data_IF_113060610764
#
_entry.id   IF_113060610764
#
_cell.length_a   1.000
_cell.length_b   1.000
_cell.length_c   1.000
_cell.angle_alpha   90.00
_cell.angle_beta   90.00
_cell.angle_gamma   90.00
#
_symmetry.space_group_name_H-M   'P 1'
#
loop_
_entity.id
_entity.type
_entity.pdbx_description
1 polymer ?
2 polymer ?
3 non-polymer ?
4 water ?
#
# COMPACT_ATOMS: atom_id res chain seq x y z
N UNK A 1 -3.30 28.09 3.39
CA UNK A 1 -1.97 28.69 3.32
C UNK A 1 -1.34 28.64 1.93
N UNK A 2 -0.04 28.93 1.84
CA UNK A 2 0.61 28.98 0.53
C UNK A 2 0.77 27.58 -0.04
N UNK A 3 0.76 27.48 -1.37
CA UNK A 3 1.09 26.21 -2.01
C UNK A 3 2.59 25.99 -1.85
N UNK A 4 3.00 24.80 -1.47
CA UNK A 4 4.44 24.52 -1.23
C UNK A 4 4.95 23.35 -2.08
N UNK A 5 6.22 23.40 -2.46
CA UNK A 5 6.86 22.23 -3.10
C UNK A 5 7.75 21.50 -2.10
N UNK A 6 7.60 20.17 -2.00
CA UNK A 6 8.29 19.40 -0.96
C UNK A 6 8.92 18.16 -1.58
N UNK A 7 10.19 17.91 -1.24
CA UNK A 7 10.96 16.76 -1.73
C UNK A 7 10.95 15.65 -0.69
N UNK A 8 10.70 14.42 -1.13
CA UNK A 8 10.69 13.25 -0.26
C UNK A 8 11.60 12.20 -0.87
N UNK A 9 12.44 11.58 -0.05
CA UNK A 9 13.38 10.56 -0.49
C UNK A 9 12.97 9.22 0.09
N UNK A 10 12.87 8.19 -0.74
CA UNK A 10 12.53 6.89 -0.19
C UNK A 10 13.25 5.79 -0.95
N UNK A 11 13.45 4.66 -0.26
CA UNK A 11 14.03 3.47 -0.86
C UNK A 11 12.91 2.50 -1.24
N UNK A 12 13.24 1.53 -2.09
CA UNK A 12 12.20 0.68 -2.67
C UNK A 12 11.59 -0.29 -1.66
N UNK A 13 12.20 -0.49 -0.49
CA UNK A 13 11.66 -1.44 0.48
C UNK A 13 10.60 -0.84 1.41
N UNK A 14 10.33 0.47 1.31
CA UNK A 14 9.48 1.25 2.21
C UNK A 14 8.23 1.73 1.48
N UNK A 15 7.19 2.04 2.25
CA UNK A 15 6.10 2.86 1.76
C UNK A 15 6.42 4.34 1.92
N UNK A 16 5.41 5.18 1.62
CA UNK A 16 5.62 6.62 1.78
C UNK A 16 5.57 7.03 3.25
N UNK A 17 4.88 6.27 4.09
CA UNK A 17 4.73 6.65 5.48
C UNK A 17 3.61 7.63 5.75
N UNK A 18 2.52 7.56 4.99
CA UNK A 18 1.37 8.43 5.22
C UNK A 18 0.09 7.61 5.12
N UNK A 19 -0.94 8.11 5.79
CA UNK A 19 -2.31 7.70 5.55
C UNK A 19 -3.03 8.86 4.88
N UNK A 20 -3.85 8.55 3.88
CA UNK A 20 -4.64 9.55 3.18
C UNK A 20 -6.13 9.25 3.33
N UNK A 21 -6.93 10.31 3.29
CA UNK A 21 -8.38 10.19 3.25
C UNK A 21 -8.90 11.15 2.18
N UNK A 22 -10.17 11.00 1.82
CA UNK A 22 -10.78 11.92 0.87
C UNK A 22 -10.75 11.37 -0.54
N UNK A 23 -11.02 12.26 -1.49
CA UNK A 23 -11.09 11.93 -2.90
C UNK A 23 -12.31 12.56 -3.56
N UNK A 24 -12.26 12.65 -4.89
CA UNK A 24 -13.28 13.39 -5.66
C UNK A 24 -14.69 12.86 -5.41
N UNK A 25 -14.84 11.54 -5.24
CA UNK A 25 -16.18 10.96 -5.10
C UNK A 25 -16.81 11.32 -3.77
N UNK A 26 -16.03 11.88 -2.85
CA UNK A 26 -16.52 12.38 -1.58
C UNK A 26 -16.55 13.91 -1.52
N UNK A 27 -16.15 14.58 -2.60
CA UNK A 27 -16.10 16.04 -2.59
C UNK A 27 -15.03 16.61 -1.69
N UNK A 28 -13.96 15.86 -1.45
CA UNK A 28 -12.88 16.23 -0.52
C UNK A 28 -11.56 16.05 -1.27
N UNK A 29 -10.56 16.93 -1.10
CA UNK A 29 -9.23 16.65 -1.68
C UNK A 29 -8.62 15.39 -1.07
N UNK A 30 -7.51 14.96 -1.67
CA UNK A 30 -6.67 13.93 -1.06
C UNK A 30 -5.94 14.59 0.12
N UNK A 31 -6.31 14.21 1.34
CA UNK A 31 -5.74 14.81 2.55
C UNK A 31 -4.87 13.82 3.31
N UNK A 32 -3.77 14.33 3.86
CA UNK A 32 -2.94 13.53 4.76
C UNK A 32 -3.61 13.50 6.13
N UNK A 33 -4.00 12.30 6.57
CA UNK A 33 -4.57 12.13 7.90
C UNK A 33 -3.60 11.55 8.93
N UNK A 34 -2.49 10.94 8.49
CA UNK A 34 -1.46 10.43 9.39
C UNK A 34 -0.08 10.58 8.74
N UNK A 35 0.91 10.95 9.55
CA UNK A 35 2.32 10.82 9.20
C UNK A 35 2.88 9.75 10.13
N UNK A 36 3.42 8.64 9.57
CA UNK A 36 3.90 7.57 10.45
C UNK A 36 5.33 7.84 10.94
N UNK A 37 5.58 7.72 12.25
CA UNK A 37 6.90 8.07 12.80
C UNK A 37 8.03 7.28 12.18
N UNK A 38 9.09 7.99 11.78
CA UNK A 38 10.29 7.37 11.30
C UNK A 38 10.27 6.95 9.85
N UNK A 39 9.15 7.07 9.16
CA UNK A 39 9.07 6.67 7.77
C UNK A 39 9.33 7.87 6.86
N UNK A 40 9.42 7.66 5.53
CA UNK A 40 10.02 8.72 4.67
C UNK A 40 9.32 10.08 4.72
N UNK A 41 7.99 10.13 4.85
CA UNK A 41 7.29 11.41 4.92
C UNK A 41 7.64 12.18 6.19
N UNK A 42 7.71 11.48 7.33
CA UNK A 42 8.21 12.08 8.56
C UNK A 42 9.64 12.58 8.41
N UNK A 43 10.52 11.76 7.83
CA UNK A 43 11.92 12.14 7.72
C UNK A 43 12.14 13.32 6.78
N UNK A 44 11.26 13.55 5.77
CA UNK A 44 11.59 14.62 4.82
C UNK A 44 11.31 15.98 5.46
N UNK A 45 10.48 16.02 6.51
CA UNK A 45 10.28 17.22 7.31
C UNK A 45 9.23 18.22 6.81
N UNK A 46 8.79 18.11 5.55
CA UNK A 46 7.90 19.11 4.97
C UNK A 46 6.45 18.72 4.78
N UNK A 47 6.03 17.53 5.21
CA UNK A 47 4.66 17.07 5.03
C UNK A 47 3.98 16.93 6.38
N UNK A 48 2.70 17.34 6.48
CA UNK A 48 2.03 17.39 7.78
C UNK A 48 0.57 16.94 7.70
N UNK A 49 0.07 16.37 8.80
CA UNK A 49 -1.36 16.04 8.89
C UNK A 49 -2.20 17.28 8.57
N UNK A 50 -3.21 17.10 7.72
CA UNK A 50 -4.03 18.20 7.25
C UNK A 50 -3.61 18.77 5.91
N UNK A 51 -2.40 18.45 5.42
CA UNK A 51 -1.99 18.90 4.09
C UNK A 51 -2.87 18.23 3.03
N UNK A 52 -3.29 19.01 2.03
CA UNK A 52 -3.87 18.45 0.81
C UNK A 52 -2.75 18.22 -0.21
N UNK A 53 -2.75 17.03 -0.82
CA UNK A 53 -1.79 16.70 -1.87
C UNK A 53 -2.38 17.13 -3.21
N UNK A 54 -1.80 18.19 -3.80
CA UNK A 54 -2.28 18.72 -5.07
C UNK A 54 -1.69 17.97 -6.27
N UNK A 55 -0.46 17.48 -6.14
CA UNK A 55 0.20 16.79 -7.24
C UNK A 55 1.41 16.02 -6.70
N UNK A 56 1.83 15.00 -7.45
CA UNK A 56 3.05 14.27 -7.11
C UNK A 56 3.81 14.00 -8.40
N UNK A 57 5.09 14.39 -8.44
CA UNK A 57 5.95 14.25 -9.62
C UNK A 57 5.26 14.80 -10.88
N UNK A 58 4.59 15.95 -10.72
CA UNK A 58 3.85 16.56 -11.81
C UNK A 58 2.52 15.92 -12.18
N UNK A 59 2.11 14.83 -11.52
CA UNK A 59 0.78 14.24 -11.75
C UNK A 59 -0.25 14.92 -10.86
N UNK A 60 -1.26 15.52 -11.49
CA UNK A 60 -2.28 16.27 -10.75
C UNK A 60 -3.19 15.31 -9.98
N UNK A 61 -3.48 15.68 -8.74
CA UNK A 61 -4.32 14.88 -7.84
C UNK A 61 -5.54 15.65 -7.37
N UNK A 62 -5.77 16.87 -7.86
CA UNK A 62 -6.89 17.67 -7.36
C UNK A 62 -8.25 17.06 -7.66
N UNK A 63 -8.37 16.25 -8.70
CA UNK A 63 -9.70 15.79 -9.06
C UNK A 63 -9.74 14.27 -9.18
N UNK A 64 -8.93 13.59 -8.38
CA UNK A 64 -8.80 12.14 -8.44
C UNK A 64 -9.64 11.48 -7.35
N UNK A 65 -10.18 10.31 -7.68
CA UNK A 65 -10.86 9.48 -6.70
C UNK A 65 -9.85 8.84 -5.75
N UNK A 66 -10.36 8.32 -4.63
CA UNK A 66 -9.49 7.82 -3.56
C UNK A 66 -8.55 6.74 -4.08
N UNK A 67 -9.11 5.68 -4.67
CA UNK A 67 -8.28 4.56 -5.10
C UNK A 67 -7.39 4.94 -6.28
N UNK A 68 -7.84 5.86 -7.14
CA UNK A 68 -6.95 6.38 -8.17
C UNK A 68 -5.70 7.00 -7.55
N UNK A 69 -5.89 7.85 -6.53
CA UNK A 69 -4.76 8.50 -5.86
C UNK A 69 -3.81 7.48 -5.23
N UNK A 70 -4.36 6.41 -4.64
CA UNK A 70 -3.53 5.37 -4.03
C UNK A 70 -2.62 4.73 -5.07
N UNK A 71 -3.19 4.35 -6.22
CA UNK A 71 -2.35 3.76 -7.28
C UNK A 71 -1.27 4.74 -7.73
N UNK A 72 -1.64 6.01 -7.96
CA UNK A 72 -0.65 6.97 -8.47
C UNK A 72 0.46 7.18 -7.44
N UNK A 73 0.08 7.42 -6.19
CA UNK A 73 1.06 7.67 -5.14
C UNK A 73 1.97 6.46 -4.91
N UNK A 74 1.41 5.24 -4.90
CA UNK A 74 2.23 4.06 -4.60
C UNK A 74 3.16 3.67 -5.75
N UNK A 75 2.92 4.20 -6.96
CA UNK A 75 3.80 3.96 -8.10
C UNK A 75 5.09 4.78 -8.05
N UNK A 76 5.15 5.86 -7.27
CA UNK A 76 6.33 6.72 -7.31
C UNK A 76 7.49 6.14 -6.49
N UNK A 77 8.72 6.41 -6.96
CA UNK A 77 9.95 5.79 -6.44
C UNK A 77 11.05 6.84 -6.27
N UNK A 78 11.92 6.61 -5.27
CA UNK A 78 13.13 7.40 -5.07
C UNK A 78 12.95 8.85 -4.61
N UNK A 79 13.31 9.80 -5.48
CA UNK A 79 13.23 11.23 -5.21
C UNK A 79 11.90 11.73 -5.75
N UNK A 80 10.99 12.08 -4.84
CA UNK A 80 9.59 12.33 -5.19
C UNK A 80 9.21 13.75 -4.81
N UNK A 81 8.70 14.53 -5.77
CA UNK A 81 8.32 15.90 -5.47
C UNK A 81 6.81 16.00 -5.25
N UNK A 82 6.42 16.60 -4.13
CA UNK A 82 5.01 16.80 -3.78
C UNK A 82 4.65 18.27 -3.94
N UNK A 83 3.44 18.55 -4.43
CA UNK A 83 2.86 19.89 -4.33
C UNK A 83 1.70 19.80 -3.33
N UNK A 84 1.79 20.56 -2.23
CA UNK A 84 0.83 20.45 -1.14
C UNK A 84 0.42 21.84 -0.63
N UNK A 85 -0.69 21.87 0.10
CA UNK A 85 -1.17 23.10 0.73
C UNK A 85 -1.95 22.73 1.99
N UNK A 86 -1.73 23.49 3.06
CA UNK A 86 -2.46 23.33 4.31
C UNK A 86 -3.60 24.36 4.35
N UNK A 87 -4.83 23.88 4.48
CA UNK A 87 -5.97 24.78 4.63
C UNK A 87 -6.51 24.70 6.05
N UNK B 1 3.23 -1.70 12.87
CA UNK B 1 4.48 -1.25 12.28
C UNK B 1 4.32 -0.54 10.93
N UNK B 2 5.44 -0.32 10.25
CA UNK B 2 5.41 0.39 8.96
C UNK B 2 5.15 -0.53 7.78
N UNK B 3 4.72 0.08 6.68
CA UNK B 3 4.58 -0.66 5.43
C UNK B 3 5.94 -1.12 4.96
N UNK B 4 6.01 -2.38 4.52
CA UNK B 4 7.26 -2.93 3.96
C UNK B 4 6.97 -3.50 2.55
N UNK B 5 7.92 -3.38 1.64
CA UNK B 5 7.77 -4.03 0.34
C UNK B 5 8.77 -5.18 0.31
N UNK B 6 8.27 -6.38 0.01
CA UNK B 6 9.02 -7.63 0.15
C UNK B 6 9.01 -8.32 -1.20
N UNK B 7 10.18 -8.79 -1.64
CA UNK B 7 10.30 -9.50 -2.90
C UNK B 7 10.30 -11.00 -2.66
N UNK B 8 9.60 -11.71 -3.52
CA UNK B 8 9.47 -13.14 -3.41
C UNK B 8 9.73 -13.72 -4.79
N UNK B 9 10.49 -14.82 -4.85
CA UNK B 9 10.78 -15.49 -6.12
C UNK B 9 9.99 -16.80 -6.19
N UNK B 10 9.14 -16.93 -7.20
CA UNK B 10 8.32 -18.13 -7.38
C UNK B 10 8.65 -18.79 -8.71
N UNK B 11 8.92 -20.10 -8.64
CA UNK B 11 9.11 -20.86 -9.90
C UNK B 11 7.71 -21.20 -10.44
N UNK B 12 7.60 -21.35 -11.75
CA UNK B 12 6.32 -21.62 -12.40
C UNK B 12 5.65 -22.89 -11.87
N UNK B 13 6.42 -23.86 -11.39
CA UNK B 13 5.80 -25.15 -10.98
C UNK B 13 5.38 -25.16 -9.51
N UNK B 14 5.53 -24.05 -8.79
CA UNK B 14 5.29 -24.09 -7.35
C UNK B 14 4.34 -22.98 -6.90
N UNK B 15 3.67 -23.24 -5.76
CA UNK B 15 2.88 -22.24 -5.09
C UNK B 15 3.73 -21.32 -4.22
N UNK B 16 3.14 -20.19 -3.84
CA UNK B 16 3.81 -19.24 -2.94
C UNK B 16 4.04 -19.85 -1.57
N UNK B 17 3.15 -20.74 -1.14
CA UNK B 17 3.20 -21.29 0.20
C UNK B 17 2.57 -20.41 1.26
N UNK B 18 1.40 -19.81 0.96
CA UNK B 18 0.73 -18.89 1.87
C UNK B 18 -0.74 -19.29 1.97
N UNK B 19 -1.29 -19.32 3.19
CA UNK B 19 -2.73 -19.39 3.39
C UNK B 19 -3.26 -17.98 3.68
N UNK B 20 -4.46 -17.69 3.17
CA UNK B 20 -5.04 -16.36 3.07
C UNK B 20 -6.43 -16.39 3.69
N UNK B 21 -6.76 -15.35 4.46
CA UNK B 21 -8.10 -15.13 5.00
C UNK B 21 -8.43 -13.65 4.88
N UNK B 22 -9.70 -13.31 5.13
CA UNK B 22 -10.10 -11.90 5.13
C UNK B 22 -10.57 -11.40 3.77
N UNK B 23 -10.72 -10.09 3.68
CA UNK B 23 -11.19 -9.44 2.47
C UNK B 23 -12.37 -8.52 2.73
N UNK B 24 -12.77 -7.83 1.66
CA UNK B 24 -13.78 -6.76 1.75
C UNK B 24 -15.06 -7.21 2.44
N UNK B 25 -15.54 -8.43 2.13
CA UNK B 25 -16.84 -8.86 2.67
C UNK B 25 -16.76 -9.18 4.16
N UNK B 26 -15.56 -9.27 4.72
CA UNK B 26 -15.37 -9.51 6.14
C UNK B 26 -14.98 -8.25 6.91
N UNK B 27 -14.90 -7.11 6.23
CA UNK B 27 -14.51 -5.87 6.86
C UNK B 27 -13.09 -5.83 7.38
N UNK B 28 -12.21 -6.72 6.91
CA UNK B 28 -10.80 -6.74 7.32
C UNK B 28 -9.89 -6.85 6.09
N UNK B 29 -8.58 -6.61 6.21
CA UNK B 29 -7.70 -6.78 5.04
C UNK B 29 -7.55 -8.24 4.62
N UNK B 30 -6.93 -8.42 3.46
CA UNK B 30 -6.43 -9.73 3.04
C UNK B 30 -5.27 -10.07 3.96
N UNK B 31 -5.37 -11.18 4.70
CA UNK B 31 -4.43 -11.46 5.79
C UNK B 31 -3.71 -12.79 5.58
N UNK B 32 -2.42 -12.81 5.89
CA UNK B 32 -1.64 -14.05 5.89
C UNK B 32 -1.99 -14.81 7.17
N UNK B 33 -2.57 -16.01 7.02
CA UNK B 33 -2.94 -16.78 8.19
C UNK B 33 -2.02 -17.97 8.43
N UNK B 34 -1.15 -18.29 7.47
CA UNK B 34 -0.21 -19.40 7.58
C UNK B 34 0.91 -19.21 6.56
N UNK B 35 2.15 -19.47 6.99
CA UNK B 35 3.33 -19.55 6.14
C UNK B 35 3.81 -21.00 6.13
N UNK B 36 3.85 -21.62 4.96
CA UNK B 36 4.17 -23.05 4.91
C UNK B 36 5.68 -23.29 4.94
N UNK B 37 6.18 -24.12 5.87
CA UNK B 37 7.63 -24.35 5.98
C UNK B 37 8.28 -24.73 4.66
N UNK B 38 9.33 -23.99 4.28
CA UNK B 38 10.20 -24.37 3.17
C UNK B 38 9.78 -23.88 1.80
N UNK B 39 8.58 -23.32 1.66
CA UNK B 39 8.10 -22.77 0.40
C UNK B 39 8.62 -21.34 0.20
N UNK B 40 8.44 -20.76 -1.00
CA UNK B 40 9.00 -19.41 -1.25
C UNK B 40 8.71 -18.34 -0.21
N UNK B 41 7.45 -18.18 0.23
CA UNK B 41 7.15 -17.14 1.22
C UNK B 41 8.00 -17.31 2.48
N UNK B 42 8.14 -18.56 2.95
CA UNK B 42 9.02 -18.83 4.07
C UNK B 42 10.47 -18.56 3.69
N UNK B 43 10.85 -18.93 2.47
CA UNK B 43 12.21 -18.71 1.99
C UNK B 43 12.61 -17.23 2.06
N UNK B 44 11.70 -16.31 1.71
CA UNK B 44 12.18 -14.94 1.54
C UNK B 44 12.44 -14.28 2.89
N UNK B 45 11.85 -14.80 3.96
CA UNK B 45 12.05 -14.30 5.31
C UNK B 45 11.39 -12.98 5.66
N UNK B 46 10.56 -12.42 4.79
CA UNK B 46 10.02 -11.08 5.03
C UNK B 46 8.52 -11.01 5.24
N UNK B 47 7.86 -12.17 5.30
CA UNK B 47 6.41 -12.28 5.34
C UNK B 47 6.00 -13.11 6.55
N UNK B 48 5.09 -12.59 7.36
CA UNK B 48 4.77 -13.19 8.65
C UNK B 48 3.27 -13.39 8.80
N UNK B 49 2.89 -14.40 9.59
CA UNK B 49 1.48 -14.58 9.91
C UNK B 49 0.94 -13.32 10.60
N UNK B 50 -0.24 -12.89 10.17
CA UNK B 50 -0.83 -11.67 10.66
C UNK B 50 -0.53 -10.45 9.82
N UNK B 51 0.41 -10.55 8.88
CA UNK B 51 0.66 -9.47 7.93
C UNK B 51 -0.59 -9.24 7.08
N UNK B 52 -0.92 -7.98 6.83
CA UNK B 52 -1.94 -7.62 5.85
C UNK B 52 -1.27 -7.39 4.50
N UNK B 53 -1.84 -7.94 3.43
CA UNK B 53 -1.35 -7.69 2.07
C UNK B 53 -2.16 -6.53 1.50
N UNK B 54 -1.53 -5.34 1.42
CA UNK B 54 -2.17 -4.15 0.87
C UNK B 54 -2.15 -4.14 -0.66
N UNK B 55 -1.11 -4.69 -1.29
CA UNK B 55 -0.98 -4.67 -2.75
C UNK B 55 0.02 -5.73 -3.19
N UNK B 56 -0.14 -6.22 -4.43
CA UNK B 56 0.81 -7.19 -5.01
C UNK B 56 1.15 -6.71 -6.43
N UNK B 57 2.45 -6.56 -6.71
CA UNK B 57 2.93 -6.03 -8.00
C UNK B 57 2.14 -4.78 -8.42
N UNK B 58 1.90 -3.87 -7.48
CA UNK B 58 1.17 -2.65 -7.80
C UNK B 58 -0.33 -2.79 -7.97
N UNK B 59 -0.90 -3.96 -7.66
CA UNK B 59 -2.35 -4.15 -7.67
C UNK B 59 -2.87 -3.88 -6.26
N UNK B 60 -3.70 -2.87 -6.11
CA UNK B 60 -4.24 -2.47 -4.81
C UNK B 60 -5.32 -3.45 -4.35
N UNK B 61 -5.06 -4.18 -3.25
CA UNK B 61 -5.99 -5.16 -2.68
C UNK B 61 -6.64 -4.67 -1.36
N UNK B 62 -6.56 -3.37 -1.06
CA UNK B 62 -7.11 -2.84 0.19
C UNK B 62 -8.63 -2.92 0.24
N UNK B 63 -9.31 -2.91 -0.91
CA UNK B 63 -10.78 -2.91 -0.93
C UNK B 63 -11.32 -3.96 -1.90
N UNK B 64 -10.80 -5.19 -1.81
CA UNK B 64 -11.14 -6.26 -2.75
C UNK B 64 -11.67 -7.46 -1.98
N UNK B 65 -12.69 -8.13 -2.55
CA UNK B 65 -13.25 -9.32 -1.94
C UNK B 65 -12.24 -10.48 -1.94
N UNK B 66 -12.46 -11.43 -1.02
CA UNK B 66 -11.55 -12.55 -0.82
C UNK B 66 -11.23 -13.27 -2.14
N UNK B 67 -12.27 -13.67 -2.88
CA UNK B 67 -12.06 -14.53 -4.05
C UNK B 67 -11.25 -13.83 -5.14
N UNK B 68 -11.61 -12.58 -5.45
CA UNK B 68 -10.88 -11.82 -6.46
C UNK B 68 -9.44 -11.54 -6.06
N UNK B 69 -9.21 -11.19 -4.79
CA UNK B 69 -7.84 -11.00 -4.33
C UNK B 69 -7.01 -12.28 -4.51
N UNK B 70 -7.57 -13.43 -4.12
CA UNK B 70 -6.84 -14.70 -4.27
C UNK B 70 -6.53 -14.97 -5.75
N UNK B 71 -7.49 -14.70 -6.64
CA UNK B 71 -7.25 -14.90 -8.06
C UNK B 71 -6.08 -14.07 -8.57
N UNK B 72 -6.09 -12.76 -8.30
CA UNK B 72 -4.95 -11.88 -8.62
C UNK B 72 -3.64 -12.41 -8.06
N UNK B 73 -3.60 -12.70 -6.76
CA UNK B 73 -2.37 -13.21 -6.17
C UNK B 73 -1.85 -14.43 -6.93
N UNK B 74 -2.76 -15.32 -7.33
CA UNK B 74 -2.31 -16.57 -7.93
C UNK B 74 -1.91 -16.41 -9.39
N UNK B 75 -2.23 -15.28 -10.03
CA UNK B 75 -1.78 -15.03 -11.39
C UNK B 75 -0.35 -14.50 -11.47
N UNK B 76 0.23 -14.06 -10.35
CA UNK B 76 1.55 -13.44 -10.38
C UNK B 76 2.64 -14.48 -10.60
N UNK B 77 3.71 -14.08 -11.30
CA UNK B 77 4.75 -15.04 -11.67
C UNK B 77 6.13 -14.41 -11.47
N UNK B 78 7.13 -15.28 -11.28
CA UNK B 78 8.53 -14.83 -11.24
C UNK B 78 8.87 -14.15 -9.93
N UNK B 79 9.51 -12.98 -10.02
CA UNK B 79 9.83 -12.18 -8.84
C UNK B 79 8.67 -11.23 -8.54
N UNK B 80 8.04 -11.41 -7.39
CA UNK B 80 6.76 -10.78 -7.06
C UNK B 80 6.93 -9.83 -5.87
N UNK B 81 6.50 -8.58 -6.01
CA UNK B 81 6.59 -7.62 -4.91
C UNK B 81 5.28 -7.57 -4.12
N UNK B 82 5.36 -7.84 -2.82
CA UNK B 82 4.26 -7.72 -1.88
C UNK B 82 4.42 -6.43 -1.08
N UNK B 83 3.34 -5.66 -0.95
CA UNK B 83 3.30 -4.51 -0.04
C UNK B 83 2.49 -4.94 1.18
N UNK B 84 3.14 -5.03 2.35
CA UNK B 84 2.53 -5.64 3.53
C UNK B 84 2.69 -4.70 4.72
N UNK B 85 1.83 -4.91 5.72
CA UNK B 85 1.89 -4.15 6.98
C UNK B 85 1.39 -5.03 8.12
N UNK B 86 2.08 -4.95 9.25
CA UNK B 86 1.65 -5.60 10.48
C UNK B 86 1.12 -4.48 11.38
N UNK B 87 -0.20 -4.33 11.41
CA UNK B 87 -0.82 -3.22 12.14
C UNK B 87 -0.41 -3.19 13.61
N UNK C 4 -16.74 7.41 7.77
CA UNK C 4 -17.53 7.62 6.52
C UNK C 4 -16.57 7.84 5.35
N UNK C 5 -15.46 8.58 5.55
CA UNK C 5 -14.53 8.64 4.44
C UNK C 5 -13.54 7.49 4.55
N UNK C 6 -13.15 6.87 3.44
CA UNK C 6 -12.12 5.82 3.52
C UNK C 6 -10.75 6.41 3.85
N UNK C 7 -9.92 5.58 4.48
CA UNK C 7 -8.53 5.90 4.77
C UNK C 7 -7.66 4.76 4.24
N UNK C 8 -6.52 5.11 3.64
CA UNK C 8 -5.63 4.10 3.08
C UNK C 8 -4.22 4.39 3.62
N UNK C 9 -3.53 3.37 4.12
CA UNK C 9 -2.12 3.51 4.48
C UNK C 9 -1.26 3.23 3.25
N UNK C 10 -0.36 4.17 2.94
CA UNK C 10 0.51 4.05 1.76
C UNK C 10 1.96 4.46 2.09
N UNK D 5 -14.37 -17.09 8.84
CA UNK D 5 -13.27 -16.62 7.95
C UNK D 5 -12.83 -17.80 7.05
N UNK D 6 -13.45 -18.05 5.86
CA UNK D 6 -12.90 -19.09 4.97
C UNK D 6 -11.45 -18.83 4.59
N UNK D 7 -10.78 -19.90 4.12
CA UNK D 7 -9.34 -19.89 3.90
C UNK D 7 -9.03 -20.31 2.47
N UNK D 8 -8.07 -19.62 1.85
CA UNK D 8 -7.58 -20.00 0.54
C UNK D 8 -6.09 -20.23 0.63
N UNK D 9 -5.52 -20.88 -0.38
CA UNK D 9 -4.08 -21.10 -0.42
C UNK D 9 -3.58 -20.62 -1.76
N UNK D 10 -2.38 -20.06 -1.77
CA UNK D 10 -1.74 -19.60 -3.00
C UNK D 10 -0.28 -20.04 -3.00
X LIG E 1 -3.07 -0.56 5.93
X LIG E 1 -9.47 -2.82 7.14
X LIG E 1 -9.27 -3.10 5.78
X LIG E 1 -8.48 -2.18 7.91
X LIG E 1 -8.08 -2.77 5.17
X LIG E 1 -6.14 -1.30 7.58
X LIG E 1 -5.74 -1.70 5.52
X LIG E 1 -3.82 -0.52 6.84
X LIG E 1 -5.22 -1.15 6.69
X LIG E 1 -7.26 -1.84 7.30
X LIG E 1 -7.10 -2.16 5.92
X LIG F 1 -4.69 -26.01 5.35
X LIG F 1 -4.98 -22.18 10.70
X LIG F 1 -4.66 -21.01 9.99
X LIG F 1 -5.06 -23.41 10.03
X LIG F 1 -4.41 -21.06 8.64
X LIG F 1 -4.76 -24.29 7.70
X LIG F 1 -4.27 -22.59 6.56
X LIG F 1 -4.39 -24.87 5.25
X LIG F 1 -4.48 -23.95 6.50
X LIG F 1 -4.80 -23.46 8.65
X LIG F 1 -4.48 -22.26 8.00
#
# INVERSE_FOLDING_TARGET
GPIRKVLLLKEDHEGLGISITGGKEHGVPILISEIHPGQPADRCGGLHVGDAILAVNGVNLRDTKHKEAVTILSQQRGEIEFEVVYV
GPIRKVLLLKEDHEGLGISITGGKEHGVPILISEIHPGQPADRCGGLHVGDAILAVNGVNLRDTKHKEAVTILSQQRGEIEFEVVYV
ANSRLPTSKI
ANSRLPTSKI
BZ2 OAB CAC CAD CAE CAF CAG OAH CAI CAJ CAK CAL
BZ2 OAB CAC CAD CAE CAF CAG OAH CAI CAJ CAK CAL
#
